data_IF_029249065189
#
_entry.id   IF_029249065189
#
_cell.length_a   1.000
_cell.length_b   1.000
_cell.length_c   1.000
_cell.angle_alpha   90.00
_cell.angle_beta   90.00
_cell.angle_gamma   90.00
#
_symmetry.space_group_name_H-M   'P 1'
#
loop_
_entity.id
_entity.type
_entity.pdbx_description
1 polymer ?
#
# COMPACT_ATOMS: atom_id res chain seq x y z
N UNK A 1 50.11 -3.33 8.73
CA UNK A 1 49.36 -1.77 7.90
C UNK A 1 47.94 -2.37 8.03
N UNK A 2 46.75 -1.42 9.07
CA UNK A 2 45.70 -1.35 9.04
C UNK A 2 44.87 -1.42 7.75
N UNK A 3 44.08 -1.82 7.91
CA UNK A 3 42.97 -1.99 6.34
C UNK A 3 41.82 -0.56 7.16
N UNK A 4 41.64 0.71 5.78
CA UNK A 4 40.63 1.28 5.41
C UNK A 4 39.46 1.14 5.94
N UNK A 5 38.67 1.97 6.08
CA UNK A 5 36.86 1.70 6.73
C UNK A 5 35.91 1.45 5.01
N UNK A 6 37.40 2.01 3.76
CA UNK A 6 36.39 1.87 2.60
C UNK A 6 37.16 0.92 1.84
N UNK A 7 37.95 0.18 2.15
CA UNK A 7 38.88 -1.27 1.85
C UNK A 7 37.75 -2.04 1.44
N UNK A 8 37.90 -2.64 0.12
CA UNK A 8 36.65 -3.81 -0.27
C UNK A 8 36.45 -4.95 0.21
N UNK A 9 37.93 -5.42 0.70
CA UNK A 9 37.35 -6.41 1.87
C UNK A 9 36.64 -6.49 2.97
N UNK A 10 36.44 -5.22 3.71
CA UNK A 10 36.43 -5.11 4.67
C UNK A 10 34.95 -4.74 4.72
N UNK A 11 34.44 -4.37 3.45
CA UNK A 11 33.19 -3.93 3.07
C UNK A 11 32.19 -5.23 2.77
N UNK A 12 33.08 -5.86 2.05
CA UNK A 12 32.39 -7.95 1.43
C UNK A 12 31.95 -8.23 2.78
N UNK A 13 33.00 -8.18 3.60
CA UNK A 13 32.85 -9.38 5.32
C UNK A 13 31.60 -8.11 6.19
N UNK A 14 31.55 -7.11 6.21
CA UNK A 14 30.26 -5.84 6.51
C UNK A 14 29.15 -6.55 5.40
N UNK A 15 29.04 -6.43 4.02
CA UNK A 15 27.74 -6.93 3.69
C UNK A 15 27.35 -8.43 4.56
N UNK A 16 28.29 -9.26 4.39
CA UNK A 16 28.01 -10.41 4.63
C UNK A 16 27.68 -10.96 5.88
N UNK A 17 28.04 -10.32 6.75
CA UNK A 17 27.32 -10.07 8.15
C UNK A 17 26.11 -9.38 8.26
N UNK A 18 25.82 -8.52 7.60
CA UNK A 18 24.39 -7.32 7.43
C UNK A 18 23.18 -8.54 6.62
N UNK A 19 23.36 -9.67 5.65
CA UNK A 19 22.77 -10.60 5.10
C UNK A 19 22.36 -11.58 5.34
N UNK A 20 23.34 -12.31 6.41
CA UNK A 20 23.12 -13.69 6.60
C UNK A 20 23.10 -13.74 8.07
N UNK A 21 24.31 -12.93 8.09
CA UNK A 21 24.33 -12.34 10.28
C UNK A 21 23.28 -12.49 10.67
N UNK A 22 23.86 -12.70 12.17
CA UNK A 22 22.99 -12.14 13.16
C UNK A 22 21.92 -11.10 13.09
N UNK A 23 22.81 -9.82 12.50
CA UNK A 23 22.09 -8.59 11.91
C UNK A 23 20.94 -9.00 11.06
N UNK A 24 20.63 -9.84 10.05
CA UNK A 24 19.41 -10.35 9.52
C UNK A 24 18.33 -10.55 10.18
N UNK A 25 18.52 -11.41 10.77
CA UNK A 25 17.43 -12.14 12.45
C UNK A 25 16.96 -11.27 12.98
N UNK A 26 17.60 -10.34 13.37
CA UNK A 26 17.30 -9.07 14.60
C UNK A 26 16.55 -8.43 13.59
N UNK A 27 17.09 -7.72 12.01
CA UNK A 27 16.02 -6.87 11.36
C UNK A 27 14.80 -7.38 11.10
N UNK A 28 14.40 -8.80 10.51
CA UNK A 28 13.33 -9.82 10.57
C UNK A 28 12.39 -9.39 11.64
N UNK A 29 13.05 -10.34 12.60
CA UNK A 29 12.08 -10.15 14.09
C UNK A 29 11.23 -8.47 14.39
N UNK A 30 12.54 -7.52 13.94
CA UNK A 30 11.49 -6.08 14.58
C UNK A 30 10.66 -5.64 13.04
N UNK A 31 10.61 -6.47 12.02
CA UNK A 31 9.81 -6.00 11.06
C UNK A 31 8.52 -6.94 11.29
N UNK A 32 8.92 -7.68 11.48
CA UNK A 32 7.66 -8.80 11.82
C UNK A 32 6.59 -8.00 12.71
N UNK A 33 7.38 -7.66 14.07
CA UNK A 33 6.65 -6.85 15.05
C UNK A 33 6.02 -5.87 15.03
N UNK A 34 6.64 -4.83 13.98
CA UNK A 34 6.33 -3.52 13.37
C UNK A 34 4.84 -3.88 12.39
N UNK A 35 4.92 -5.23 11.36
CA UNK A 35 4.35 -5.35 10.66
C UNK A 35 2.24 -5.78 11.44
N UNK A 36 2.81 -6.62 12.17
CA UNK A 36 1.73 -7.34 13.50
C UNK A 36 1.11 -6.20 14.24
N UNK A 37 1.97 -4.74 14.90
CA UNK A 37 1.20 -3.57 15.27
C UNK A 37 0.46 -3.10 13.87
N UNK A 38 1.00 -2.83 13.00
CA UNK A 38 0.37 -1.71 11.82
C UNK A 38 -1.16 -2.76 11.26
N UNK A 39 -1.04 -4.29 11.17
CA UNK A 39 -2.62 -5.07 10.96
C UNK A 39 -3.16 -4.63 12.14
N UNK A 40 -2.99 -4.64 13.63
CA UNK A 40 -3.92 -4.73 14.45
C UNK A 40 -4.55 -3.13 13.85
N UNK A 41 -4.05 -2.20 14.03
CA UNK A 41 -4.08 -0.63 14.25
C UNK A 41 -5.37 -0.66 12.65
N UNK A 42 -4.40 -1.23 11.45
CA UNK A 42 -5.96 -1.29 10.12
C UNK A 42 -7.03 -1.92 10.50
N UNK A 43 -6.67 -2.95 10.69
CA UNK A 43 -8.31 -3.70 11.85
C UNK A 43 -8.86 -3.05 12.35
N UNK A 44 -8.66 -2.23 13.07
CA UNK A 44 -9.19 -1.33 14.29
C UNK A 44 -9.91 0.00 13.55
N UNK A 45 -9.30 0.51 12.45
CA UNK A 45 -9.52 2.11 11.93
C UNK A 45 -10.79 1.35 10.98
N UNK A 46 -10.57 0.11 10.42
CA UNK A 46 -11.70 -0.32 9.47
C UNK A 46 -12.72 -0.55 10.16
N UNK A 47 -14.27 0.16 9.48
CA UNK A 47 -15.37 -0.02 10.33
C UNK A 47 -15.63 -1.65 10.30
N UNK A 48 -16.19 -2.06 11.14
CA UNK A 48 -16.31 -3.90 11.21
C UNK A 48 -17.21 -3.64 9.82
N UNK A 49 -17.59 -4.40 9.38
CA UNK A 49 -18.54 -4.77 8.17
C UNK A 49 -18.89 -5.61 9.21
N UNK A 50 -20.62 -5.69 9.35
CA UNK A 50 -21.66 -6.34 10.30
C UNK A 50 -21.53 -7.84 9.43
N UNK A 51 -20.76 -9.18 9.92
CA UNK A 51 -20.38 -10.27 9.41
C UNK A 51 -21.11 -11.27 10.56
N UNK A 52 -22.65 -11.23 11.01
CA UNK A 52 -23.10 -12.49 11.75
C UNK A 52 -22.35 -13.49 12.44
N UNK A 53 -22.68 -13.77 13.24
CA UNK A 53 -22.26 -14.43 14.32
C UNK A 53 -22.57 -15.91 13.76
N UNK A 54 -21.70 -16.78 13.35
CA UNK A 54 -21.88 -18.40 13.59
C UNK A 54 -20.74 -18.81 12.85
N UNK A 55 -19.77 -19.05 14.07
CA UNK A 55 -18.96 -20.75 14.32
C UNK A 55 -18.02 -20.72 15.52
N UNK A 56 -18.87 -21.20 16.62
CA UNK A 56 -17.81 -21.43 17.97
C UNK A 56 -17.51 -22.65 17.02
N UNK A 57 -15.84 -22.67 17.27
CA UNK A 57 -15.25 -23.71 18.07
C UNK A 57 -13.98 -23.34 18.51
N UNK A 58 -14.45 -24.68 19.92
CA UNK A 58 -13.67 -24.05 21.01
C UNK A 58 -12.53 -24.57 21.11
N UNK A 59 -11.56 -24.25 21.82
CA UNK A 59 -9.91 -24.69 22.89
C UNK A 59 -9.69 -23.64 23.70
N UNK A 60 -10.33 -24.60 25.31
CA UNK A 60 -10.61 -23.40 26.23
C UNK A 60 -9.22 -23.48 27.36
N UNK A 61 -8.76 -22.97 28.14
CA UNK A 61 -7.77 -23.02 29.30
C UNK A 61 -6.69 -22.47 28.77
N UNK A 62 -6.23 -20.96 29.69
CA UNK A 62 -5.95 -20.88 31.39
C UNK A 62 -6.74 -19.59 32.00
N UNK A 63 -7.23 -19.97 32.96
CA UNK A 63 -7.90 -19.36 33.83
C UNK A 63 -6.76 -18.37 34.64
N UNK A 64 -7.57 -17.15 35.35
CA UNK A 64 -6.94 -16.27 36.43
C UNK A 64 -6.31 -15.21 36.35
N UNK A 65 -6.70 -13.95 36.24
CA UNK A 65 -7.57 -13.25 37.49
C UNK A 65 -8.07 -12.08 37.23
N UNK A 66 -9.25 -11.86 37.97
CA UNK A 66 -10.08 -10.13 37.93
C UNK A 66 -9.79 -9.61 38.76
N UNK A 67 -9.78 -8.15 38.31
CA UNK A 67 -10.15 -7.16 39.35
C UNK A 67 -11.32 -6.38 38.76
N UNK A 68 -12.29 -6.18 38.83
CA UNK A 68 -13.34 -5.12 38.66
C UNK A 68 -12.62 -3.63 38.93
N UNK A 69 -13.31 -2.59 38.08
CA UNK A 69 -13.71 -1.61 38.44
C UNK A 69 -14.81 -0.85 37.43
N UNK A 70 -15.85 -1.05 38.11
CA UNK A 70 -16.67 -0.38 37.71
C UNK A 70 -16.82 1.66 38.03
N UNK A 71 -16.91 2.23 37.57
CA UNK A 71 -17.54 3.35 37.87
C UNK A 71 -17.29 4.54 36.31
N UNK A 72 -18.85 4.53 36.08
CA UNK A 72 -20.00 4.74 36.23
C UNK A 72 -20.02 6.48 35.19
N UNK A 73 -20.75 6.61 34.13
CA UNK A 73 -21.63 7.64 33.38
C UNK A 73 -20.69 8.79 33.17
N UNK A 74 -20.49 9.04 31.79
CA UNK A 74 -21.22 10.26 31.43
C UNK A 74 -21.49 10.43 30.17
N UNK A 75 -22.88 10.89 30.21
CA UNK A 75 -24.07 11.08 28.87
C UNK A 75 -23.50 12.01 28.48
N UNK A 76 -23.41 12.59 27.59
CA UNK A 76 -22.70 13.69 26.72
C UNK A 76 -21.44 13.44 25.24
N UNK A 77 -22.14 12.62 24.24
CA UNK A 77 -21.72 13.11 23.18
C UNK A 77 -22.76 13.58 22.68
N UNK A 78 -22.99 14.94 22.04
CA UNK A 78 -23.68 15.22 20.77
C UNK A 78 -23.91 14.28 19.76
N UNK A 79 -24.54 13.54 19.26
CA UNK A 79 -24.76 12.86 17.94
C UNK A 79 -25.22 13.46 16.68
N UNK A 80 -24.46 14.40 16.32
CA UNK A 80 -24.48 15.31 15.22
C UNK A 80 -25.24 14.40 13.85
N UNK A 81 -26.43 15.11 13.49
CA UNK A 81 -27.65 14.12 12.55
C UNK A 81 -26.87 15.05 11.62
N UNK A 82 -26.83 14.03 10.87
CA UNK A 82 -26.35 14.05 9.10
C UNK A 82 -27.50 14.49 8.42
N UNK A 83 -27.58 15.17 7.76
CA UNK A 83 -28.83 15.23 6.85
C UNK A 83 -28.38 14.86 5.75
N UNK A 84 -28.90 14.08 5.59
CA UNK A 84 -29.15 12.75 4.27
C UNK A 84 -29.55 13.32 2.68
N UNK A 85 -29.12 14.45 2.30
CA UNK A 85 -28.88 15.23 1.14
C UNK A 85 -28.10 14.65 0.08
N UNK A 86 -28.88 13.61 -0.70
CA UNK A 86 -28.25 13.02 -1.62
C UNK A 86 -26.84 13.32 -2.40
N UNK A 87 -26.18 12.95 -1.68
CA UNK A 87 -24.51 13.52 -2.32
C UNK A 87 -23.65 13.55 -3.43
N UNK A 88 -24.11 14.14 -4.76
CA UNK A 88 -23.79 14.21 -5.51
C UNK A 88 -21.74 13.52 -5.67
N UNK A 89 -21.40 12.44 -5.88
CA UNK A 89 -19.89 12.15 -6.24
C UNK A 89 -19.24 13.28 -6.56
N UNK A 90 -19.08 13.70 -5.70
CA UNK A 90 -17.60 15.14 -5.74
C UNK A 90 -16.60 13.81 -5.91
N UNK A 91 -15.93 13.74 -7.27
CA UNK A 91 -14.89 13.08 -7.98
C UNK A 91 -13.62 14.23 -6.90
N UNK A 92 -13.03 13.68 -6.08
CA UNK A 92 -11.54 14.59 -5.51
C UNK A 92 -10.83 14.28 -6.70
N UNK A 93 -9.96 13.64 -7.73
CA UNK A 93 -9.69 13.67 -8.20
C UNK A 93 -9.93 14.80 -9.55
N UNK A 94 -9.14 15.77 -9.69
CA UNK A 94 -9.45 16.90 -10.54
C UNK A 94 -8.59 15.80 -11.97
N UNK A 95 -9.16 16.59 -12.86
CA UNK A 95 -8.87 16.00 -14.66
C UNK A 95 -7.49 15.61 -14.49
N UNK A 96 -6.82 14.39 -14.84
CA UNK A 96 -5.10 14.17 -14.82
C UNK A 96 -4.77 13.95 -16.26
N UNK A 97 -5.38 15.85 -16.73
CA UNK A 97 -4.97 16.45 -17.97
C UNK A 97 -2.95 16.36 -17.56
N UNK A 98 -2.65 15.97 -18.76
CA UNK A 98 -1.13 15.95 -19.45
C UNK A 98 -0.55 17.04 -19.71
N UNK A 99 0.17 17.94 -19.02
CA UNK A 99 0.85 19.19 -19.48
C UNK A 99 0.76 19.39 -21.33
N UNK A 100 1.13 18.25 -21.64
CA UNK A 100 1.50 18.21 -22.85
C UNK A 100 -0.40 18.76 -23.57
N UNK A 101 -1.65 17.55 -23.15
CA UNK A 101 -3.10 17.99 -23.69
C UNK A 101 -3.45 19.78 -23.39
N UNK A 102 -2.98 20.31 -22.52
CA UNK A 102 -3.33 21.43 -22.11
C UNK A 102 -2.70 22.49 -22.93
N UNK A 103 -0.95 21.86 -23.36
CA UNK A 103 -0.40 22.81 -24.51
C UNK A 103 -1.03 22.73 -25.71
N UNK A 104 -1.70 21.77 -26.06
CA UNK A 104 -2.45 21.53 -27.69
C UNK A 104 -3.60 21.99 -27.26
N UNK A 105 -4.03 21.98 -26.11
CA UNK A 105 -5.76 22.24 -26.37
C UNK A 105 -5.52 24.37 -26.10
N UNK A 106 -4.42 24.62 -25.98
CA UNK A 106 -3.97 26.21 -25.50
C UNK A 106 -3.92 26.43 -26.79
N UNK A 107 -3.19 25.55 -28.09
CA UNK A 107 -2.83 26.05 -29.71
C UNK A 107 -3.76 25.57 -30.39
N UNK A 108 -5.38 25.21 -30.09
CA UNK A 108 -6.17 25.03 -30.50
C UNK A 108 -5.85 23.71 -31.48
N UNK A 109 -5.04 22.70 -31.24
CA UNK A 109 -4.52 21.59 -32.19
C UNK A 109 -5.69 20.07 -30.91
N UNK A 110 -6.08 19.09 -31.58
CA UNK A 110 -6.86 18.14 -30.92
C UNK A 110 -5.87 17.38 -30.23
N UNK A 111 -6.63 17.29 -29.05
CA UNK A 111 -5.35 15.99 -28.01
C UNK A 111 -5.28 14.89 -28.32
N UNK A 112 -3.82 14.36 -28.61
CA UNK A 112 -3.84 13.06 -28.81
C UNK A 112 -4.94 11.65 -28.73
N UNK A 113 -5.02 11.24 -29.89
CA UNK A 113 -5.77 10.13 -29.46
C UNK A 113 -4.86 9.17 -27.88
N UNK A 114 -6.10 9.05 -27.06
CA UNK A 114 -5.24 8.28 -26.29
C UNK A 114 -5.55 6.51 -26.57
N UNK A 115 -4.80 5.98 -26.54
CA UNK A 115 -4.13 4.44 -26.75
C UNK A 115 -5.13 3.59 -25.70
N UNK A 116 -6.62 3.53 -26.15
CA UNK A 116 -7.22 2.80 -25.23
C UNK A 116 -6.75 0.90 -25.55
N UNK A 117 -6.51 0.44 -26.72
CA UNK A 117 -6.09 -1.18 -27.41
C UNK A 117 -5.03 -1.09 -26.32
N UNK A 118 -5.56 -1.99 -26.26
CA UNK A 118 -4.98 -3.42 -25.16
C UNK A 118 -3.98 -4.49 -26.23
N UNK A 119 -2.52 -4.94 -25.96
CA UNK A 119 -1.87 -5.80 -26.46
C UNK A 119 -2.23 -7.39 -25.75
N UNK A 120 -2.03 -8.26 -26.36
CA UNK A 120 -2.27 -9.84 -26.09
C UNK A 120 -2.21 -10.12 -24.61
N UNK A 121 -0.91 -9.19 -23.97
CA UNK A 121 -0.27 -9.80 -22.82
C UNK A 121 -0.87 -8.34 -21.69
N UNK A 122 -2.10 -8.31 -22.04
CA UNK A 122 -2.49 -7.24 -21.19
C UNK A 122 -1.67 -5.50 -21.36
N UNK A 123 -0.40 -5.26 -21.73
CA UNK A 123 -0.07 -3.67 -21.68
C UNK A 123 -0.77 -3.15 -22.89
N UNK A 124 -0.76 -1.69 -22.54
CA UNK A 124 -1.37 -0.52 -23.59
C UNK A 124 -0.23 -1.10 -24.95
N UNK A 125 -0.81 -1.08 -26.54
CA UNK A 125 -0.37 -1.45 -27.81
C UNK A 125 0.57 -0.27 -27.81
N UNK A 126 1.85 -0.83 -28.41
CA UNK A 126 3.08 0.04 -28.49
C UNK A 126 2.50 0.50 -30.27
N UNK A 127 2.68 1.36 -30.96
CA UNK A 127 2.60 1.72 -32.27
C UNK A 127 3.83 1.25 -32.66
N UNK A 128 4.54 0.26 -33.55
CA UNK A 128 5.70 0.30 -34.26
C UNK A 128 6.02 1.79 -34.69
N UNK A 129 7.60 2.20 -34.51
CA UNK A 129 7.77 3.06 -35.51
C UNK A 129 8.26 2.46 -36.54
N UNK A 130 7.48 3.48 -37.86
CA UNK A 130 7.59 2.97 -38.77
C UNK A 130 8.96 3.23 -39.61
N UNK A 131 10.03 2.10 -40.24
CA UNK A 131 11.15 1.92 -40.31
C UNK A 131 12.28 0.99 -39.94
N UNK A 132 11.38 0.72 -38.51
CA UNK A 132 11.92 -0.73 -37.74
C UNK A 132 11.88 -2.07 -38.54
N UNK A 133 12.62 -2.69 -39.36
CA UNK A 133 12.63 -4.09 -40.01
C UNK A 133 12.56 -5.29 -38.39
N UNK A 134 11.79 -5.82 -38.29
CA UNK A 134 11.88 -6.79 -37.38
C UNK A 134 12.75 -7.88 -37.71
N UNK A 135 13.91 -7.80 -36.87
CA UNK A 135 14.86 -8.88 -36.94
C UNK A 135 14.52 -10.23 -36.32
N UNK A 136 14.05 -11.03 -37.46
CA UNK A 136 13.74 -12.43 -37.81
C UNK A 136 14.70 -13.16 -36.74
N UNK A 137 14.58 -13.96 -35.18
CA UNK A 137 15.51 -14.83 -34.70
C UNK A 137 14.68 -15.86 -35.51
N UNK A 138 16.04 -16.81 -35.73
CA UNK A 138 15.66 -18.21 -35.77
C UNK A 138 15.48 -18.94 -34.63
#
# INVERSE_FOLDING_TARGET
MAKSTRSKVKRSFRSVKRTEGVYAAVEAARLNRLHAKLSQVASRSAPRPEKDEEEMDADAQDKDLPVETLDESLPGADSMQVDADSSKKISTHGPRNSRRDEWRNSKGLVARPSKTEMNRQGGVAGTQKGGQIPQKTI
#
